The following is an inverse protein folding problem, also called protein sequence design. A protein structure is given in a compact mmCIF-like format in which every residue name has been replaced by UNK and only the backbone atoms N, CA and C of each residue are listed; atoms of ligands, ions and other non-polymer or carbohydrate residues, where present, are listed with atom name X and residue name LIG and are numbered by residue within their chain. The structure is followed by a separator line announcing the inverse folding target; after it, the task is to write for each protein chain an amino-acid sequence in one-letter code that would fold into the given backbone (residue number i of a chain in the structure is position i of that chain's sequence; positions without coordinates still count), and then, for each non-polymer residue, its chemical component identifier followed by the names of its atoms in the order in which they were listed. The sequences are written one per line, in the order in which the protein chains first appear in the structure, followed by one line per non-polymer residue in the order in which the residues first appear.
data_IF_549097426371
#
_entry.id   IF_549097426371
#
_cell.length_a   1.000
_cell.length_b   1.000
_cell.length_c   1.000
_cell.angle_alpha   90.00
_cell.angle_beta   90.00
_cell.angle_gamma   90.00
#
_symmetry.space_group_name_H-M   'P 1'
#
loop_
_entity.id
_entity.type
_entity.pdbx_description
1 polymer ?
#
# COMPACT_ATOMS: atom_id res chain seq x y z
N UNK A 1 -25.19 24.84 27.55
CA UNK A 1 -24.08 25.51 27.13
C UNK A 1 -22.79 24.25 27.03
N UNK A 2 -23.15 23.07 27.62
CA UNK A 2 -21.68 22.05 27.39
C UNK A 2 -22.13 21.60 25.58
N UNK A 3 -23.18 21.19 24.85
CA UNK A 3 -23.39 21.14 23.66
C UNK A 3 -22.36 21.74 22.79
N UNK A 4 -22.56 23.10 23.01
CA UNK A 4 -21.76 24.58 21.79
C UNK A 4 -20.49 24.31 21.93
N UNK A 5 -19.76 24.06 22.72
CA UNK A 5 -18.33 24.15 23.14
C UNK A 5 -17.91 22.88 22.60
N UNK A 6 -18.51 21.50 22.67
CA UNK A 6 -18.33 20.21 22.28
C UNK A 6 -18.25 20.41 20.49
N UNK A 7 -19.45 20.76 20.05
CA UNK A 7 -19.34 21.08 18.36
C UNK A 7 -18.29 22.09 17.64
N UNK A 8 -18.08 23.15 18.22
CA UNK A 8 -17.23 23.83 18.72
C UNK A 8 -15.77 23.71 18.51
N UNK A 9 -15.20 22.63 19.68
CA UNK A 9 -14.04 21.82 19.87
C UNK A 9 -14.14 20.79 18.48
N UNK A 10 -15.14 20.10 18.25
CA UNK A 10 -14.97 19.04 17.37
C UNK A 10 -14.77 19.78 16.02
N UNK A 11 -15.24 20.49 15.83
CA UNK A 11 -15.46 21.60 14.19
C UNK A 11 -13.79 22.03 14.34
N UNK A 12 -13.42 22.63 15.47
CA UNK A 12 -11.68 23.19 14.98
C UNK A 12 -10.89 22.17 14.97
N UNK A 13 -11.24 20.53 15.60
CA UNK A 13 -10.39 19.54 15.41
C UNK A 13 -10.39 19.54 13.84
N UNK A 14 -11.82 19.10 13.60
CA UNK A 14 -11.37 18.75 11.99
C UNK A 14 -10.93 19.30 11.05
N UNK A 15 -10.86 21.18 11.53
CA UNK A 15 -10.62 22.45 10.46
C UNK A 15 -9.06 22.17 10.89
N UNK A 16 -8.28 21.30 12.03
CA UNK A 16 -6.75 21.86 12.00
C UNK A 16 -6.46 20.33 11.49
N UNK A 17 -7.24 19.01 11.81
CA UNK A 17 -6.47 18.01 11.04
C UNK A 17 -6.09 18.47 9.46
N UNK A 18 -7.70 19.03 8.79
CA UNK A 18 -7.38 19.14 7.42
C UNK A 18 -6.82 20.19 6.77
N UNK A 19 -6.34 21.04 7.81
CA UNK A 19 -5.26 22.22 7.40
C UNK A 19 -3.74 21.89 7.60
N UNK A 20 -3.67 20.29 8.61
CA UNK A 20 -2.08 19.78 8.59
C UNK A 20 -1.80 18.86 7.88
N UNK A 21 -3.08 17.80 6.84
CA UNK A 21 -2.76 17.24 5.79
C UNK A 21 -1.88 17.54 4.77
N UNK A 22 -1.08 17.08 4.63
CA UNK A 22 0.44 17.32 3.55
C UNK A 22 -0.08 17.16 1.81
N UNK A 23 0.46 17.60 0.99
CA UNK A 23 0.44 17.25 -0.12
C UNK A 23 -0.08 15.28 -0.47
N UNK A 24 -0.81 15.42 -1.79
CA UNK A 24 -1.16 14.32 -2.46
C UNK A 24 -0.01 13.70 -3.29
N UNK A 25 1.22 14.38 -3.43
CA UNK A 25 2.12 13.99 -4.33
C UNK A 25 3.51 15.04 -3.31
N UNK A 26 4.52 14.71 -2.88
CA UNK A 26 5.69 14.72 -2.97
C UNK A 26 6.92 14.05 -3.80
N UNK A 27 7.13 15.84 -4.14
CA UNK A 27 8.49 15.38 -5.18
C UNK A 27 9.70 15.23 -4.42
N UNK A 28 10.82 14.30 -5.56
CA UNK A 28 11.86 13.58 -4.81
C UNK A 28 12.79 14.78 -4.26
N UNK A 29 13.45 14.42 -2.77
CA UNK A 29 14.26 15.46 -2.17
C UNK A 29 15.18 15.55 -2.81
N UNK A 30 15.92 14.61 -3.32
CA UNK A 30 17.00 14.70 -4.77
C UNK A 30 17.05 15.41 -5.81
N UNK A 31 18.31 16.08 -5.79
CA UNK A 31 18.51 16.69 -7.35
C UNK A 31 18.15 15.46 -8.18
N UNK A 32 17.64 15.71 -9.53
CA UNK A 32 17.51 14.64 -10.68
C UNK A 32 19.26 15.14 -11.37
N UNK A 33 19.73 13.91 -11.76
CA UNK A 33 20.95 13.50 -12.57
C UNK A 33 20.79 12.67 -13.90
N UNK A 34 21.53 13.15 -14.95
CA UNK A 34 20.88 11.88 -15.70
C UNK A 34 21.75 10.30 -15.77
N UNK A 35 20.75 9.63 -15.64
CA UNK A 35 21.03 8.00 -15.49
C UNK A 35 21.73 7.67 -16.97
N UNK A 36 21.53 8.59 -18.27
CA UNK A 36 21.98 7.73 -19.49
C UNK A 36 22.98 7.01 -19.80
N UNK A 37 24.43 7.52 -19.10
CA UNK A 37 25.51 6.85 -19.35
C UNK A 37 25.62 5.55 -18.52
N UNK A 38 25.05 5.57 -17.31
CA UNK A 38 24.69 4.31 -16.41
C UNK A 38 23.93 3.21 -17.42
N UNK A 39 22.79 3.87 -17.77
CA UNK A 39 21.51 2.82 -18.85
C UNK A 39 22.23 1.73 -19.74
N UNK A 40 23.96 2.81 -20.61
CA UNK A 40 24.50 2.64 -21.71
C UNK A 40 25.78 1.51 -20.91
N UNK A 41 25.94 1.31 -19.48
CA UNK A 41 26.56 0.16 -19.28
C UNK A 41 26.56 -1.33 -19.23
N UNK A 42 27.22 -2.18 -19.59
CA UNK A 42 27.03 -3.42 -20.22
C UNK A 42 26.21 -4.25 -18.45
N UNK A 43 27.17 -3.75 -17.15
CA UNK A 43 27.02 -4.28 -15.92
C UNK A 43 26.99 -2.98 -14.92
N UNK A 44 25.70 -3.23 -13.99
CA UNK A 44 25.59 -1.91 -13.49
C UNK A 44 26.45 -2.37 -11.93
N UNK A 45 27.40 -1.35 -11.02
CA UNK A 45 27.99 -1.59 -9.79
C UNK A 45 26.86 -1.26 -9.06
N UNK A 46 27.28 -1.06 -7.52
CA UNK A 46 26.54 -0.78 -6.58
C UNK A 46 26.04 0.49 -6.44
N UNK A 47 27.61 1.16 -6.98
CA UNK A 47 26.60 2.76 -6.94
C UNK A 47 25.90 3.60 -8.29
N UNK A 48 25.87 2.09 -9.34
CA UNK A 48 24.45 2.20 -10.25
C UNK A 48 23.34 2.07 -9.64
N UNK A 49 23.28 1.37 -9.39
CA UNK A 49 22.25 0.76 -8.52
C UNK A 49 21.57 1.71 -7.75
N UNK A 50 22.43 2.40 -6.86
CA UNK A 50 22.08 3.46 -5.63
C UNK A 50 21.42 4.81 -6.70
N UNK A 51 22.27 5.10 -7.83
CA UNK A 51 21.74 6.01 -8.41
C UNK A 51 20.27 6.15 -8.97
N UNK A 52 20.54 4.66 -9.70
CA UNK A 52 19.13 4.50 -10.10
C UNK A 52 17.86 4.22 -9.50
N UNK A 53 18.15 3.90 -7.95
CA UNK A 53 16.84 3.91 -6.63
C UNK A 53 16.65 5.05 -6.58
N UNK A 54 17.76 6.09 -6.35
CA UNK A 54 17.52 7.63 -5.91
C UNK A 54 16.34 8.52 -7.35
N UNK A 55 17.06 7.99 -8.25
CA UNK A 55 16.66 8.92 -9.66
C UNK A 55 14.86 8.04 -9.74
N UNK A 56 14.50 7.06 -9.25
CA UNK A 56 13.64 6.37 -10.04
C UNK A 56 12.60 5.97 -8.45
N UNK A 57 13.10 6.16 -7.54
CA UNK A 57 11.99 5.49 -6.66
C UNK A 57 12.01 3.85 -6.42
N UNK A 58 12.97 3.39 -6.78
CA UNK A 58 13.22 1.85 -7.12
C UNK A 58 13.87 1.18 -6.29
N UNK A 59 13.39 0.07 -5.72
CA UNK A 59 14.63 -0.60 -4.94
C UNK A 59 15.52 -1.57 -5.64
N UNK A 60 16.98 -2.06 -5.53
CA UNK A 60 17.51 -2.85 -6.15
C UNK A 60 17.29 -3.86 -6.63
N UNK A 61 15.89 -4.59 -6.20
CA UNK A 61 15.22 -6.05 -6.58
C UNK A 61 14.58 -5.56 -7.86
N UNK A 62 13.99 -4.51 -7.30
CA UNK A 62 13.57 -3.91 -9.02
C UNK A 62 13.83 -3.69 -10.19
N UNK A 63 15.11 -2.93 -9.94
CA UNK A 63 16.14 -2.52 -11.14
C UNK A 63 16.89 -3.85 -11.71
N UNK A 64 17.30 -4.71 -10.73
CA UNK A 64 17.50 -6.15 -11.15
C UNK A 64 17.23 -6.72 -12.10
N UNK A 65 15.66 -6.87 -11.30
CA UNK A 65 14.59 -7.42 -12.03
C UNK A 65 14.30 -6.92 -13.46
N UNK A 66 14.63 -5.84 -13.72
CA UNK A 66 14.05 -4.83 -15.14
C UNK A 66 15.39 -5.02 -16.12
N UNK A 67 16.51 -4.88 -15.15
CA UNK A 67 17.90 -5.35 -16.14
C UNK A 67 17.73 -6.31 -16.67
N UNK A 68 17.50 -7.48 -15.92
CA UNK A 68 17.31 -8.80 -16.45
C UNK A 68 15.98 -9.17 -17.67
N UNK A 69 15.27 -8.62 -17.89
CA UNK A 69 14.09 -8.15 -18.65
C UNK A 69 14.45 -7.36 -19.74
N UNK A 70 15.99 -6.84 -19.73
CA UNK A 70 16.05 -5.98 -21.32
C UNK A 70 15.57 -4.71 -20.87
N UNK A 71 14.64 -4.30 -19.95
CA UNK A 71 13.43 -2.79 -19.89
C UNK A 71 14.29 -1.73 -19.28
N UNK A 72 15.57 -1.40 -19.92
CA UNK A 72 16.26 -0.72 -19.25
C UNK A 72 15.76 1.39 -19.97
N UNK A 73 14.98 0.78 -21.09
CA UNK A 73 14.43 2.17 -21.71
C UNK A 73 13.21 2.24 -20.78
N UNK A 74 12.80 1.44 -19.95
CA UNK A 74 11.44 1.97 -19.19
C UNK A 74 12.05 2.65 -17.74
N UNK A 75 13.21 2.34 -17.34
CA UNK A 75 13.98 3.35 -15.91
C UNK A 75 13.92 4.49 -16.01
N UNK A 76 14.27 5.03 -17.80
CA UNK A 76 14.37 6.62 -18.09
C UNK A 76 12.64 6.70 -18.39
N UNK A 77 11.96 6.45 -18.69
CA UNK A 77 10.51 6.93 -18.46
C UNK A 77 10.47 7.31 -16.60
N UNK A 78 10.73 5.79 -15.96
CA UNK A 78 10.43 6.06 -15.27
C UNK A 78 11.56 7.32 -14.11
N UNK A 79 11.91 7.71 -14.29
CA UNK A 79 12.97 8.70 -13.73
C UNK A 79 12.10 9.86 -14.42
N UNK A 80 11.34 9.76 -15.64
CA UNK A 80 10.38 10.95 -16.10
C UNK A 80 9.40 11.38 -15.22
N UNK A 81 8.72 10.27 -14.72
CA UNK A 81 7.65 10.41 -13.92
C UNK A 81 7.88 10.31 -12.69
N UNK A 82 9.12 9.97 -12.11
CA UNK A 82 9.19 10.41 -10.84
C UNK A 82 9.53 12.03 -9.72
N UNK A 83 10.19 12.61 -11.21
CA UNK A 83 10.08 14.17 -11.24
C UNK A 83 9.40 14.72 -11.94
N UNK A 84 7.93 14.51 -12.59
CA UNK A 84 7.08 15.28 -12.94
C UNK A 84 6.21 16.23 -12.15
N UNK A 85 6.11 16.97 -12.25
CA UNK A 85 4.93 17.83 -11.59
C UNK A 85 3.60 16.93 -12.00
N UNK A 86 2.50 16.71 -10.90
CA UNK A 86 1.22 16.12 -11.38
C UNK A 86 0.15 17.58 -11.03
N UNK A 87 -1.05 17.16 -11.27
CA UNK A 87 -2.07 18.03 -11.54
C UNK A 87 -3.03 16.86 -10.83
N UNK A 88 -3.85 17.12 -9.48
CA UNK A 88 -4.05 16.11 -8.93
C UNK A 88 -5.79 16.76 -8.41
N UNK A 89 -6.89 15.43 -8.78
CA UNK A 89 -8.29 15.61 -8.56
C UNK A 89 -8.84 14.88 -7.47
N UNK A 90 -9.85 15.09 -6.55
CA UNK A 90 -10.40 14.10 -5.93
C UNK A 90 -11.80 14.12 -6.64
N UNK A 91 -11.61 12.46 -7.05
CA UNK A 91 -13.03 12.12 -7.24
C UNK A 91 -13.70 11.19 -6.05
N UNK A 92 -15.01 11.43 -6.24
CA UNK A 92 -15.68 10.83 -5.09
C UNK A 92 -16.38 9.37 -5.49
N UNK A 93 -16.31 8.49 -4.42
CA UNK A 93 -16.39 7.06 -4.70
C UNK A 93 -18.03 6.80 -3.93
N UNK A 94 -18.14 8.01 -2.62
CA UNK A 94 -19.67 7.64 -2.08
C UNK A 94 -19.70 8.90 -1.82
N UNK A 95 -20.82 9.48 -0.68
CA UNK A 95 -20.80 10.18 0.14
C UNK A 95 -20.32 10.61 0.98
N UNK A 96 -19.63 10.01 1.75
CA UNK A 96 -18.58 10.21 2.65
C UNK A 96 -17.44 9.44 2.56
N UNK A 97 -16.87 9.34 1.15
CA UNK A 97 -15.43 9.15 0.58
C UNK A 97 -15.35 9.43 -0.57
N UNK A 98 -14.04 9.71 -1.24
CA UNK A 98 -13.41 10.10 -2.34
C UNK A 98 -11.70 9.86 -2.24
N UNK A 99 -11.42 9.68 -3.42
CA UNK A 99 -9.86 9.23 -3.97
C UNK A 99 -9.13 10.32 -4.41
N UNK A 100 -8.57 10.82 -4.08
CA UNK A 100 -7.18 11.79 -5.13
C UNK A 100 -6.63 10.91 -6.37
N UNK A 101 -6.58 11.28 -7.80
CA UNK A 101 -6.28 11.07 -9.41
C UNK A 101 -4.80 12.13 -9.39
N UNK A 102 -4.52 11.56 -9.98
CA UNK A 102 -3.46 12.41 -10.94
C UNK A 102 -4.27 12.17 -12.43
N UNK A 103 -4.39 13.52 -12.68
CA UNK A 103 -5.58 14.04 -13.65
C UNK A 103 -4.67 14.77 -14.91
N UNK A 104 -5.14 14.49 -16.37
CA UNK A 104 -4.65 15.30 -17.39
C UNK A 104 -5.84 16.98 -17.23
N UNK A 105 -5.40 18.03 -18.23
CA UNK A 105 -6.12 18.98 -18.26
C UNK A 105 -7.59 18.62 -18.40
N UNK A 106 -8.34 17.60 -18.48
CA UNK A 106 -9.35 17.93 -18.43
C UNK A 106 -10.57 17.36 -17.23
N UNK A 107 -9.14 17.33 -16.40
CA UNK A 107 -9.40 16.66 -15.33
C UNK A 107 -10.01 14.59 -15.25
N UNK A 108 -9.57 13.88 -15.99
CA UNK A 108 -9.60 12.47 -16.49
C UNK A 108 -8.72 12.27 -15.47
N UNK A 109 -8.51 10.77 -14.84
CA UNK A 109 -7.51 10.08 -14.20
C UNK A 109 -6.63 9.58 -15.48
N UNK A 110 -5.40 10.35 -14.90
CA UNK A 110 -4.11 9.24 -16.28
C UNK A 110 -3.13 8.59 -15.31
N UNK A 111 -2.47 7.82 -15.62
CA UNK A 111 -1.55 7.45 -15.22
C UNK A 111 -0.44 7.78 -15.10
N UNK A 112 0.08 8.24 -13.82
CA UNK A 112 0.79 8.70 -13.45
C UNK A 112 2.59 8.36 -13.24
N UNK A 113 2.77 7.11 -12.75
CA UNK A 113 4.13 6.35 -13.24
C UNK A 113 3.65 5.10 -13.34
N UNK A 114 4.44 4.21 -13.59
CA UNK A 114 4.33 2.70 -13.64
C UNK A 114 4.91 2.12 -12.88
N UNK A 115 4.24 0.82 -12.12
CA UNK A 115 4.80 0.10 -11.23
C UNK A 115 5.12 -1.22 -11.95
N UNK A 116 6.52 -1.86 -12.62
CA UNK A 116 7.19 -2.21 -13.40
C UNK A 116 7.51 -3.45 -12.70
N UNK A 117 7.54 -4.26 -11.24
CA UNK A 117 8.01 -5.09 -10.75
C UNK A 117 6.82 -5.22 -9.19
N UNK A 118 6.06 -6.35 -9.33
CA UNK A 118 5.50 -7.04 -8.04
C UNK A 118 5.66 -8.39 -8.16
N UNK A 119 5.55 -8.50 -6.85
CA UNK A 119 5.37 -10.48 -6.81
C UNK A 119 4.00 -10.43 -5.61
N UNK A 120 3.53 -12.05 -5.93
CA UNK A 120 2.34 -12.44 -5.08
C UNK A 120 2.77 -11.74 -3.61
N UNK A 121 2.08 -11.61 -2.46
CA UNK A 121 2.18 -10.59 -1.35
C UNK A 121 2.36 -9.81 -1.96
N UNK A 122 3.13 -8.62 -2.37
CA UNK A 122 3.03 -7.47 -2.31
C UNK A 122 2.35 -6.82 -1.72
N UNK A 123 2.57 -5.27 -1.06
CA UNK A 123 1.60 -4.74 -0.33
C UNK A 123 1.27 -3.36 -1.01
N UNK A 124 0.31 -2.72 -1.18
CA UNK A 124 0.50 -1.29 -1.76
C UNK A 124 -0.30 -0.80 -0.67
N UNK A 125 0.09 0.73 -0.91
CA UNK A 125 -0.19 1.69 0.32
C UNK A 125 -0.09 2.91 -0.53
N UNK A 126 -1.41 4.16 -0.09
CA UNK A 126 -1.71 4.91 -0.60
C UNK A 126 -1.86 5.59 0.41
N UNK A 127 -1.68 6.92 0.56
CA UNK A 127 -2.51 8.32 1.61
C UNK A 127 -3.73 8.80 0.36
N UNK A 128 -3.86 8.35 -0.66
CA UNK A 128 -4.39 9.48 -1.50
C UNK A 128 -6.01 9.27 -1.14
N UNK A 129 -6.79 8.27 -0.40
CA UNK A 129 -7.77 7.77 -0.12
C UNK A 129 -8.41 8.93 1.45
N UNK A 130 -9.62 9.27 1.48
CA UNK A 130 -10.41 10.27 2.22
C UNK A 130 -11.93 9.10 2.66
N UNK A 131 -11.92 9.18 4.17
CA UNK A 131 -13.20 8.73 4.78
C UNK A 131 -13.49 9.95 5.78
N UNK A 132 -15.00 10.37 5.64
CA UNK A 132 -15.64 11.42 6.40
C UNK A 132 -14.46 12.83 6.39
N UNK A 133 -13.82 13.11 5.51
CA UNK A 133 -13.32 13.75 4.70
C UNK A 133 -11.60 14.17 5.13
N UNK A 134 -11.35 12.96 6.11
CA UNK A 134 -9.66 12.95 6.67
C UNK A 134 -9.20 11.29 5.70
N UNK A 135 -7.93 11.85 5.25
CA UNK A 135 -6.74 11.39 5.09
C UNK A 135 -6.56 9.87 5.40
N UNK A 136 -7.39 9.33 5.11
CA UNK A 136 -6.84 7.49 6.07
C UNK A 136 -6.16 6.65 5.21
N UNK A 137 -6.01 6.93 3.92
CA UNK A 137 -5.35 6.06 2.87
C UNK A 137 -5.85 5.17 2.16
N UNK A 138 -5.20 3.82 2.12
CA UNK A 138 -5.57 2.77 1.32
C UNK A 138 -4.77 1.59 1.50
N UNK A 139 -4.95 0.50 1.16
CA UNK A 139 -4.30 -0.16 1.13
C UNK A 139 -5.02 -2.11 0.31
N UNK A 140 -3.92 -2.43 -0.37
CA UNK A 140 -4.42 -3.58 -1.07
C UNK A 140 -3.23 -4.25 -1.05
N UNK A 141 -3.46 -6.07 -1.32
CA UNK A 141 -2.59 -7.13 -1.63
C UNK A 141 -2.37 -7.55 -3.16
N UNK A 142 -1.06 -7.56 -3.52
CA UNK A 142 -1.22 -8.58 -4.62
C UNK A 142 -1.42 -9.86 -4.82
N UNK A 143 -2.39 -10.12 -5.55
CA UNK A 143 -2.67 -11.96 -5.71
C UNK A 143 -2.77 -12.30 -6.56
N UNK A 144 -2.19 -12.18 -8.04
CA UNK A 144 -1.71 -12.69 -9.02
C UNK A 144 -0.51 -11.32 -9.49
N UNK A 145 0.52 -11.47 -9.79
CA UNK A 145 1.12 -10.73 -10.50
C UNK A 145 1.43 -10.62 -11.98
N UNK A 146 0.89 -11.79 -12.46
CA UNK A 146 1.41 -12.07 -13.87
C UNK A 146 -0.08 -11.32 -14.60
N UNK A 147 -1.04 -11.50 -13.95
CA UNK A 147 -2.24 -10.50 -14.47
C UNK A 147 -2.44 -9.36 -13.69
N UNK A 148 -1.60 -9.11 -13.24
CA UNK A 148 -1.46 -7.69 -12.00
C UNK A 148 -2.82 -7.57 -11.38
N UNK A 149 -3.20 -8.82 -10.39
CA UNK A 149 -4.56 -8.10 -9.67
C UNK A 149 -4.40 -7.95 -8.44
N UNK A 150 -4.83 -6.74 -7.58
CA UNK A 150 -5.16 -7.19 -6.26
C UNK A 150 -5.85 -7.32 -5.58
N UNK A 151 -5.99 -7.94 -4.43
CA UNK A 151 -7.19 -7.98 -3.74
C UNK A 151 -7.35 -6.32 -2.60
N UNK A 152 -8.44 -5.65 -2.49
CA UNK A 152 -8.49 -4.86 -1.66
C UNK A 152 -10.34 -4.73 -1.39
N UNK A 153 -10.59 -3.58 -0.04
CA UNK A 153 -11.28 -3.53 0.25
C UNK A 153 -11.36 -1.84 0.19
N UNK A 154 -12.74 -1.38 -0.42
CA UNK A 154 -12.28 -0.14 -1.09
C UNK A 154 -13.65 0.67 -0.58
N UNK A 155 -14.66 0.14 -0.34
CA UNK A 155 -15.99 1.15 -0.17
C UNK A 155 -17.00 0.74 1.15
N UNK A 156 -17.00 1.41 2.04
CA UNK A 156 -18.16 1.08 2.94
C UNK A 156 -19.39 0.84 2.17
N UNK A 157 -19.88 -0.31 2.32
CA UNK A 157 -21.35 -1.56 2.04
C UNK A 157 -20.64 -1.82 0.66
N UNK A 158 -19.74 -1.93 0.24
CA UNK A 158 -18.88 -2.67 -0.95
C UNK A 158 -18.17 -4.53 -0.13
N UNK A 159 -18.00 -5.51 -0.53
CA UNK A 159 -17.64 -6.54 -0.51
C UNK A 159 -15.84 -6.04 -0.85
N UNK A 160 -14.69 -6.90 -0.19
CA UNK A 160 -13.81 -6.96 -0.77
C UNK A 160 -13.70 -7.64 -2.59
N UNK A 161 -12.92 -6.72 -3.47
CA UNK A 161 -12.65 -7.46 -4.39
C UNK A 161 -11.18 -7.51 -5.29
N UNK A 162 -10.88 -8.11 -6.16
CA UNK A 162 -9.80 -8.68 -6.98
C UNK A 162 -10.32 -7.24 -8.32
N UNK A 163 -9.34 -6.88 -7.88
CA UNK A 163 -8.92 -5.07 -9.33
C UNK A 163 -7.82 -5.45 -9.65
N UNK A 164 -7.92 -4.59 -10.92
CA UNK A 164 -6.33 -4.02 -11.56
C UNK A 164 -5.40 -3.23 -10.97
N UNK A 165 -4.42 -3.88 -10.84
CA UNK A 165 -3.16 -3.12 -10.14
C UNK A 165 -3.25 -1.68 -10.83
N UNK A 166 -3.36 -1.57 -11.98
CA UNK A 166 -3.50 -0.52 -13.39
C UNK A 166 -4.11 0.46 -12.42
N UNK A 167 -4.74 0.72 -11.51
CA UNK A 167 -5.68 1.79 -10.94
C UNK A 167 -4.95 1.99 -10.07
N UNK A 168 -3.56 1.85 -9.23
CA UNK A 168 -2.81 1.82 -8.37
C UNK A 168 -1.87 3.13 -9.48
N UNK A 169 -1.49 2.98 -10.68
CA UNK A 169 -0.38 3.83 -11.07
C UNK A 169 -1.37 4.99 -11.86
N UNK A 170 -2.02 5.17 -11.06
CA UNK A 170 -3.53 6.33 -11.29
C UNK A 170 -3.50 7.61 -10.09
N UNK A 171 -2.57 6.86 -9.17
CA UNK A 171 -2.38 7.61 -7.86
C UNK A 171 -1.67 8.35 -7.75
N UNK A 172 -1.59 9.64 -6.95
CA UNK A 172 -0.44 10.83 -6.91
C UNK A 172 0.70 10.11 -6.34
N UNK A 173 0.66 9.50 -5.19
CA UNK A 173 1.46 8.40 -4.41
C UNK A 173 0.77 7.38 -4.10
N UNK A 174 2.38 6.48 -3.58
CA UNK A 174 1.93 5.49 -3.29
C UNK A 174 3.74 4.64 -3.28
N UNK A 175 3.08 3.26 -2.13
CA UNK A 175 4.72 2.96 -2.06
C UNK A 175 4.14 1.01 -2.09
N UNK A 176 5.18 0.43 -3.08
CA UNK A 176 4.87 -0.89 -2.76
C UNK A 176 6.26 -1.73 -1.82
N UNK A 177 5.27 -2.10 -1.38
CA UNK A 177 6.32 -2.93 0.21
C UNK A 177 6.36 -4.40 -0.19
N UNK A 178 7.16 -5.29 0.81
CA UNK A 178 7.55 -6.83 -0.14
C UNK A 178 7.84 -7.30 2.20
N UNK A 179 7.15 -8.72 2.01
CA UNK A 179 7.60 -8.77 3.68
C UNK A 179 9.27 -8.99 3.69
N UNK A 180 10.25 -8.48 4.33
CA UNK A 180 11.45 -9.35 4.80
C UNK A 180 11.50 -10.66 5.48
N UNK A 181 12.16 -11.22 5.08
CA UNK A 181 12.65 -12.81 5.73
C UNK A 181 11.96 -13.82 5.23
N UNK A 182 10.80 -13.87 4.11
CA UNK A 182 9.93 -14.76 3.94
C UNK A 182 10.14 -15.13 2.22
N UNK A 183 10.34 -16.30 2.35
CA UNK A 183 10.88 -16.19 0.26
C UNK A 183 9.81 -16.13 -0.04
N UNK A 184 9.46 -16.42 -1.82
CA UNK A 184 8.63 -16.31 -2.75
C UNK A 184 7.76 -17.76 -2.51
N UNK A 185 8.11 -18.29 -2.03
CA UNK A 185 6.72 -19.36 -2.11
C UNK A 185 5.99 -18.88 -0.72
N UNK A 186 6.33 -18.68 0.39
CA UNK A 186 5.44 -18.19 1.10
C UNK A 186 4.76 -17.14 1.26
N UNK A 187 5.27 -16.07 0.11
CA UNK A 187 4.40 -14.41 -0.29
C UNK A 187 3.30 -15.13 -0.84
N UNK A 188 3.83 -16.21 -1.54
CA UNK A 188 2.96 -16.57 -2.43
C UNK A 188 1.31 -17.22 -2.22
N UNK A 189 2.03 -17.86 -1.13
CA UNK A 189 0.95 -18.73 0.12
C UNK A 189 -0.18 -18.10 0.76
N UNK A 190 0.21 -17.00 1.23
CA UNK A 190 0.25 -15.56 1.85
C UNK A 190 -1.24 -15.12 1.03
N UNK A 191 -0.46 -14.81 -0.15
CA UNK A 191 -1.62 -14.24 -1.44
C UNK A 191 -2.54 -15.28 -1.65
N UNK A 192 -2.45 -16.14 -1.81
CA UNK A 192 -3.44 -17.02 -2.22
C UNK A 192 -4.29 -17.16 -1.24
N UNK A 193 -3.72 -17.72 0.52
CA UNK A 193 -4.75 -17.43 1.52
C UNK A 193 -5.92 -16.48 0.87
N UNK A 194 -4.94 -14.87 1.16
CA UNK A 194 -5.60 -13.97 1.06
C UNK A 194 -7.14 -13.62 -0.42
N UNK A 195 -6.38 -14.64 -1.66
CA UNK A 195 -7.86 -14.58 -2.40
C UNK A 195 -8.25 -15.46 -2.46
N UNK A 196 -8.33 -16.52 -1.43
CA UNK A 196 -9.03 -17.89 -1.21
C UNK A 196 -10.27 -17.11 -0.52
N UNK A 197 -10.11 -16.97 0.73
CA UNK A 197 -10.61 -16.74 2.11
C UNK A 197 -10.92 -15.01 1.90
N UNK A 198 -10.65 -14.11 1.74
CA UNK A 198 -10.89 -12.48 2.31
C UNK A 198 -11.01 -12.02 0.79
N UNK A 199 -11.27 -12.58 -0.44
CA UNK A 199 -12.42 -12.24 -1.37
C UNK A 199 -13.74 -12.31 -0.81
N UNK A 200 -14.42 -11.15 -1.05
CA UNK A 200 -16.36 -11.48 -0.77
C UNK A 200 -17.04 -11.15 0.70
N UNK A 201 -15.52 -10.21 1.21
CA UNK A 201 -15.74 -10.52 2.66
C UNK A 201 -16.02 -8.73 3.08
N UNK A 202 -17.87 -8.96 3.61
CA UNK A 202 -18.14 -7.17 3.79
C UNK A 202 -16.65 -6.54 4.37
N UNK A 203 -17.44 -5.26 3.86
CA UNK A 203 -16.75 -4.13 4.72
C UNK A 203 -17.06 -3.16 6.25
N UNK A 204 -16.45 -3.83 7.17
CA UNK A 204 -16.73 -3.09 8.37
C UNK A 204 -15.98 -2.28 9.09
N UNK A 205 -15.99 -0.85 8.88
CA UNK A 205 -14.74 0.14 9.75
C UNK A 205 -14.13 -0.28 10.85
N UNK A 206 -14.99 -1.09 11.47
CA UNK A 206 -14.92 -1.43 13.02
C UNK A 206 -13.73 -2.97 13.59
N UNK A 207 -13.41 -3.28 12.03
CA UNK A 207 -12.60 -4.70 11.81
C UNK A 207 -12.03 -4.83 12.54
N UNK A 208 -11.59 -6.32 13.38
CA UNK A 208 -10.35 -6.76 14.35
C UNK A 208 -10.40 -5.63 15.81
N UNK A 209 -11.22 -4.43 15.69
CA UNK A 209 -11.17 -3.81 17.41
C UNK A 209 -11.90 -4.73 18.60
N UNK A 210 -12.83 -5.45 18.27
CA UNK A 210 -13.18 -6.55 19.21
C UNK A 210 -12.50 -7.74 19.55
N UNK A 211 -11.68 -8.36 18.71
CA UNK A 211 -10.86 -9.58 18.57
C UNK A 211 -9.33 -8.73 19.44
N UNK A 212 -9.08 -7.52 18.45
CA UNK A 212 -8.13 -6.90 19.74
C UNK A 212 -8.41 -6.51 21.02
N UNK A 213 -9.26 -5.94 21.45
CA UNK A 213 -10.09 -6.02 22.64
C UNK A 213 -10.29 -6.59 23.90
N UNK A 214 -10.89 -7.65 23.56
CA UNK A 214 -11.04 -9.15 23.76
C UNK A 214 -9.52 -9.94 24.22
N UNK A 215 -8.86 -9.95 23.55
CA UNK A 215 -7.25 -10.46 23.77
C UNK A 215 -6.59 -9.70 24.48
N UNK A 216 -7.28 -8.63 25.05
CA UNK A 216 -6.48 -7.74 26.05
C UNK A 216 -4.97 -6.60 25.43
N UNK A 217 -4.78 -6.79 24.24
CA UNK A 217 -3.98 -5.75 23.69
C UNK A 217 -2.25 -6.90 23.84
N UNK A 218 -2.77 -8.02 24.70
CA UNK A 218 -1.84 -8.96 24.84
C UNK A 218 -1.85 -10.15 23.42
N UNK A 219 -1.53 -9.79 22.25
CA UNK A 219 -1.15 -11.19 21.48
C UNK A 219 0.30 -11.15 22.04
N UNK A 220 0.00 -11.77 23.01
CA UNK A 220 1.78 -12.38 23.09
C UNK A 220 2.16 -13.24 22.75
N UNK A 221 3.41 -12.76 22.33
CA UNK A 221 4.73 -13.87 21.46
C UNK A 221 4.55 -14.99 22.38
N UNK A 222 3.44 -15.90 22.02
CA UNK A 222 4.17 -17.52 22.44
C UNK A 222 3.50 -18.33 21.50
N UNK A 223 3.44 -18.00 20.14
CA UNK A 223 3.66 -19.03 19.05
C UNK A 223 4.69 -19.03 18.13
N UNK A 224 5.58 -18.20 18.55
CA UNK A 224 6.73 -18.34 17.83
C UNK A 224 7.39 -19.62 17.70
N UNK A 225 6.72 -20.78 17.99
CA UNK A 225 7.60 -22.44 17.94
C UNK A 225 7.10 -23.41 17.11
N UNK A 226 6.45 -23.20 15.94
CA UNK A 226 6.64 -24.14 14.96
C UNK A 226 6.30 -23.84 13.41
N UNK A 227 7.39 -22.64 12.95
CA UNK A 227 7.33 -22.92 11.19
C UNK A 227 7.54 -24.45 10.62
N UNK A 228 6.58 -25.45 10.93
CA UNK A 228 6.15 -26.93 11.08
C UNK A 228 5.13 -26.63 10.03
N UNK A 229 4.63 -26.62 8.62
CA UNK A 229 3.44 -27.09 7.81
C UNK A 229 2.32 -26.48 8.41
N UNK A 230 2.04 -25.27 8.69
CA UNK A 230 0.44 -25.03 8.37
C UNK A 230 -0.11 -26.12 7.80
N UNK A 231 -1.21 -27.13 8.26
CA UNK A 231 -2.31 -27.88 7.46
C UNK A 231 -2.88 -26.76 8.15
N UNK A 232 -3.24 -25.97 6.76
CA UNK A 232 -4.59 -25.46 6.07
C UNK A 232 -5.82 -26.53 6.99
N UNK A 233 -6.53 -26.69 7.83
CA UNK A 233 -7.66 -27.18 8.19
C UNK A 233 -8.75 -27.03 7.06
N UNK A 234 -9.62 -27.48 6.81
CA UNK A 234 -10.41 -27.42 5.48
C UNK A 234 -11.75 -25.75 6.08
N UNK A 235 -11.36 -25.40 6.81
CA UNK A 235 -12.07 -23.84 7.24
C UNK A 235 -10.90 -22.89 7.13
N UNK A 236 -10.47 -21.98 6.70
CA UNK A 236 -9.85 -20.84 6.54
C UNK A 236 -10.46 -19.62 7.93
N UNK A 237 -10.09 -20.06 8.84
CA UNK A 237 -10.62 -18.61 9.42
C UNK A 237 -10.96 -17.19 8.73
N UNK A 238 -12.32 -17.24 8.62
CA UNK A 238 -13.03 -15.94 7.73
C UNK A 238 -13.23 -14.47 8.89
N UNK A 239 -13.07 -13.50 8.80
CA UNK A 239 -12.92 -12.06 9.69
C UNK A 239 -14.76 -11.87 9.55
N UNK A 240 -15.53 -11.73 10.31
CA UNK A 240 -16.79 -11.03 10.21
C UNK A 240 -16.83 -9.94 9.61
N UNK A 241 -15.84 -9.41 9.28
CA UNK A 241 -15.99 -7.81 8.73
C UNK A 241 -14.05 -7.69 8.19
N UNK A 242 -14.22 -6.86 7.11
CA UNK A 242 -12.93 -6.41 6.91
C UNK A 242 -12.81 -5.03 6.21
N UNK A 243 -11.66 -3.79 6.62
CA UNK A 243 -11.49 -2.62 5.80
C UNK A 243 -10.41 -3.04 5.12
N UNK A 244 -9.49 -2.29 4.20
CA UNK A 244 -8.39 -2.25 3.34
C UNK A 244 -7.14 -2.94 4.26
N UNK A 245 -6.53 -2.19 4.95
CA UNK A 245 -5.72 -2.50 5.83
C UNK A 245 -5.89 -3.35 6.97
N UNK A 246 -7.17 -3.84 7.57
CA UNK A 246 -7.34 -4.60 7.97
C UNK A 246 -6.81 -6.51 7.29
N UNK A 247 -7.72 -6.19 6.13
CA UNK A 247 -7.72 -7.24 5.26
C UNK A 247 -5.72 -7.74 4.83
N UNK A 248 -5.01 -6.88 4.60
CA UNK A 248 -3.78 -7.37 4.34
C UNK A 248 -3.01 -7.69 5.83
N UNK A 249 -3.37 -6.66 6.98
CA UNK A 249 -2.84 -7.28 7.77
C UNK A 249 -3.33 -8.75 8.49
N UNK A 250 -4.49 -8.76 8.49
CA UNK A 250 -5.34 -10.23 8.47
C UNK A 250 -4.90 -11.22 7.97
N UNK A 251 -4.62 -11.70 6.45
CA UNK A 251 -4.12 -12.40 5.91
C UNK A 251 -2.67 -12.55 6.26
N UNK A 252 -1.72 -11.65 6.69
CA UNK A 252 -0.20 -11.53 7.05
C UNK A 252 -0.07 -12.79 8.43
N UNK A 253 -1.50 -11.98 9.20
CA UNK A 253 -1.26 -12.38 10.82
C UNK A 253 -1.92 -13.82 10.38
N UNK A 254 -2.26 -14.27 9.74
CA UNK A 254 -2.64 -16.32 9.90
C UNK A 254 -1.37 -16.46 9.71
N UNK A 255 -0.12 -16.42 8.70
CA UNK A 255 0.96 -16.98 8.85
C UNK A 255 2.18 -16.79 9.94
N UNK A 256 1.36 -15.22 11.23
CA UNK A 256 2.37 -15.29 12.15
C UNK A 256 3.32 -13.81 12.10
N UNK A 257 3.01 -13.23 10.89
CA UNK A 257 3.44 -11.98 10.54
C UNK A 257 2.47 -10.75 11.12
N UNK A 258 3.02 -10.55 12.20
CA UNK A 258 2.03 -8.82 12.69
C UNK A 258 2.51 -7.50 12.00
N UNK A 259 1.92 -7.20 11.54
CA UNK A 259 2.16 -6.04 10.57
C UNK A 259 1.73 -4.59 10.82
N UNK A 260 1.21 -4.76 12.10
CA UNK A 260 0.47 -3.46 13.05
C UNK A 260 2.34 -2.86 13.62
N UNK A 261 2.82 -1.35 12.97
CA UNK A 261 3.61 -0.91 13.70
C UNK A 261 3.61 -0.80 14.89
N UNK A 262 2.49 0.30 15.52
CA UNK A 262 1.93 0.88 16.72
C UNK A 262 1.25 -0.05 18.14
N UNK A 263 0.71 -1.52 17.76
CA UNK A 263 -0.38 -1.90 18.41
C UNK A 263 -1.60 -1.44 18.85
N UNK A 264 -1.65 -0.71 17.71
CA UNK A 264 -2.80 0.21 18.35
C UNK A 264 -4.82 -0.96 18.32
N UNK A 265 -5.66 -0.33 18.19
CA UNK A 265 -7.11 -1.09 18.37
C UNK A 265 -7.28 -1.29 16.96
N UNK A 266 -6.94 -0.09 15.91
CA UNK A 266 -7.57 -0.14 14.57
C UNK A 266 -6.07 -0.21 13.49
N UNK A 267 -5.89 -1.63 12.80
CA UNK A 267 -4.56 -1.32 11.68
C UNK A 267 -4.60 -0.20 10.92
N UNK A 268 -3.94 0.40 10.56
CA UNK A 268 -4.06 1.50 9.58
C UNK A 268 -2.92 1.55 8.66
N UNK A 269 -3.47 2.17 6.86
CA UNK A 269 -2.19 1.56 6.20
C UNK A 269 -1.22 2.30 6.57
N UNK A 270 -0.76 3.46 7.17
CA UNK A 270 0.69 4.03 7.77
C UNK A 270 1.17 3.12 9.12
N UNK A 271 0.15 2.20 9.28
CA UNK A 271 0.73 1.63 10.37
C UNK A 271 1.87 0.60 9.63
N UNK A 272 1.11 -0.24 8.24
CA UNK A 272 1.70 -1.51 7.58
C UNK A 272 3.06 -0.49 7.06
N UNK A 273 2.89 0.72 6.04
CA UNK A 273 3.49 1.46 6.36
C UNK A 273 5.26 1.76 7.10
N UNK A 274 4.74 1.78 8.38
CA UNK A 274 5.64 1.79 9.01
C UNK A 274 6.46 0.72 9.53
N UNK A 275 5.58 -0.49 9.07
CA UNK A 275 6.47 -1.76 10.01
C UNK A 275 7.41 -2.17 9.07
N UNK A 276 8.49 -2.57 10.52
CA UNK A 276 9.76 -2.76 10.31
C UNK A 276 10.57 -4.12 9.73
N UNK A 277 8.84 -5.25 9.74
CA UNK A 277 9.24 -6.53 8.44
C UNK A 277 9.01 -6.24 7.46
N UNK A 278 8.75 -4.71 6.87
CA UNK A 278 8.40 -4.32 5.04
C UNK A 278 9.47 -3.73 4.82
N UNK A 279 10.00 -4.07 3.54
CA UNK A 279 10.97 -3.26 2.16
C UNK A 279 10.05 -2.27 1.60
N UNK A 280 10.50 -1.52 1.33
CA UNK A 280 10.38 -0.70 0.11
C UNK A 280 10.36 -1.31 -0.92
N UNK A 281 9.63 -1.73 -2.05
CA UNK A 281 9.98 -2.67 -3.64
C UNK A 281 9.84 -1.13 -4.63
N UNK A 282 9.09 -0.50 -4.34
CA UNK A 282 8.79 1.01 -5.12
C UNK A 282 8.54 2.27 -4.13
N UNK A 283 8.67 3.34 -4.54
CA UNK A 283 7.66 4.54 -3.75
C UNK A 283 8.02 5.83 -4.68
N UNK A 284 6.82 6.56 -4.54
CA UNK A 284 5.90 7.15 -5.66
C UNK A 284 5.43 8.15 -5.16
N UNK A 285 6.21 9.51 -5.16
CA UNK A 285 5.23 10.68 -4.61
C UNK A 285 4.95 10.95 -3.03
N UNK A 286 5.94 10.20 -2.63
CA UNK A 286 6.17 10.10 -1.17
C UNK A 286 7.59 10.97 -1.07
N UNK A 287 7.17 11.81 -0.20
CA UNK A 287 8.71 13.23 0.22
C UNK A 287 9.02 12.56 1.43
#
# INVERSE_FOLDING_TARGET
MTTGCLTICLAGLWIWTRASEGAAHGMPQVARVSIEEILKKEDWDRGDYQVLGEQTGLSREALVFMEEQGRRREIAALQESYFAPVEVACVPNSIISKTEYVVDGRGMPVRATRIPYVEEGDILITCCSHVFGWRNGHAAMVVDADRRLVLEAQVLGSPSVITSLNVWEEYPSFLVLRLQGADKEERAAIAEYARNYLTGVSYHVTAGIWERLLSGGAVSGQQQESCGSLSLGDGGNIPGGTHCSHLVWYAYYQFGYDLDSDGGIIVTPRDIAGSEKLKIIQKYGVG
#
